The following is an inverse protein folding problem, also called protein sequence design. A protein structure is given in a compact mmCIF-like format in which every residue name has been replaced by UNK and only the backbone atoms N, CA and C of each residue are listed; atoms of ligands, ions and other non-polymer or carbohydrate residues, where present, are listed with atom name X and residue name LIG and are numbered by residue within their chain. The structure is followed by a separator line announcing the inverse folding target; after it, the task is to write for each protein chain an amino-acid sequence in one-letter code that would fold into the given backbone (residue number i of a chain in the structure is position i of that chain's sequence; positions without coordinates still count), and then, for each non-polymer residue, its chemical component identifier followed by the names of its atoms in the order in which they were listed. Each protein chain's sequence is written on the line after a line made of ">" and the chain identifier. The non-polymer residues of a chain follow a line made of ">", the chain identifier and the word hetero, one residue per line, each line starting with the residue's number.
data_IF_421181614576
#
_entry.id   IF_421181614576
#
_cell.length_a   1.000
_cell.length_b   1.000
_cell.length_c   1.000
_cell.angle_alpha   90.00
_cell.angle_beta   90.00
_cell.angle_gamma   90.00
#
_symmetry.space_group_name_H-M   'P 1'
#
loop_
_entity.id
_entity.type
_entity.pdbx_description
1 polymer ?
#
# COMPACT_ATOMS: atom_id res chain seq x y z
N UNK A 1 20.71 -22.92 5.94
CA UNK A 1 21.24 -23.27 7.68
C UNK A 1 20.49 -22.82 8.85
N UNK A 2 18.76 -23.33 8.73
CA UNK A 2 18.11 -23.01 8.97
C UNK A 2 18.32 -23.10 10.83
N UNK A 3 17.99 -22.24 11.30
CA UNK A 3 18.31 -22.55 12.74
C UNK A 3 16.64 -23.20 13.30
N UNK A 4 17.36 -24.42 13.66
CA UNK A 4 16.00 -24.85 15.03
C UNK A 4 16.19 -24.72 15.82
N UNK A 5 14.79 -24.13 15.89
CA UNK A 5 14.87 -23.87 17.04
C UNK A 5 14.05 -24.62 18.28
N UNK A 6 14.55 -25.69 18.16
CA UNK A 6 14.13 -27.24 19.20
C UNK A 6 13.42 -27.16 20.36
N UNK A 7 13.15 -26.36 21.21
CA UNK A 7 12.50 -26.00 22.22
C UNK A 7 11.68 -24.67 22.36
N UNK A 8 11.23 -24.07 21.71
CA UNK A 8 10.67 -22.36 21.88
C UNK A 8 9.72 -22.04 20.97
N UNK A 9 8.83 -21.24 20.90
CA UNK A 9 8.18 -20.73 19.66
C UNK A 9 9.01 -19.36 19.38
N UNK A 10 9.60 -19.21 18.23
CA UNK A 10 10.02 -18.03 17.38
C UNK A 10 9.08 -16.96 17.00
N UNK A 11 9.88 -15.83 18.16
CA UNK A 11 8.72 -14.62 17.76
C UNK A 11 8.57 -14.27 15.96
N UNK A 12 7.29 -13.43 16.09
CA UNK A 12 6.85 -12.92 14.98
C UNK A 12 7.93 -12.02 14.07
N UNK A 13 8.94 -11.60 15.13
CA UNK A 13 9.84 -10.24 14.22
C UNK A 13 10.99 -11.30 13.77
N UNK A 14 11.32 -12.37 14.64
CA UNK A 14 12.41 -13.17 14.60
C UNK A 14 12.40 -13.84 12.62
N UNK A 15 10.91 -14.44 12.66
CA UNK A 15 10.28 -15.24 11.63
C UNK A 15 10.64 -14.14 10.32
N UNK A 16 9.99 -13.04 10.11
CA UNK A 16 9.94 -12.01 9.88
C UNK A 16 11.29 -11.82 8.61
N UNK A 17 12.73 -11.40 10.36
CA UNK A 17 13.84 -11.13 9.71
C UNK A 17 14.65 -12.33 8.62
N UNK A 18 14.30 -13.34 9.63
CA UNK A 18 15.08 -14.95 8.54
C UNK A 18 14.28 -14.77 7.50
N UNK A 19 12.83 -14.88 6.94
CA UNK A 19 12.12 -15.13 6.13
C UNK A 19 12.33 -14.09 5.05
N UNK A 20 12.55 -12.00 5.17
CA UNK A 20 12.77 -11.74 4.34
C UNK A 20 14.31 -11.44 4.05
N UNK A 21 15.41 -12.12 5.03
CA UNK A 21 16.98 -12.31 4.75
C UNK A 21 17.37 -12.52 3.52
N UNK A 22 15.95 -13.66 3.12
CA UNK A 22 16.34 -15.10 1.70
C UNK A 22 15.69 -14.45 0.63
N UNK A 23 15.13 -13.59 0.53
CA UNK A 23 13.94 -12.98 -0.92
C UNK A 23 14.37 -11.57 -0.84
N UNK A 24 15.29 -11.78 -2.47
CA UNK A 24 15.52 -11.09 -3.71
C UNK A 24 14.22 -10.50 -4.84
N UNK A 25 14.54 -9.64 -4.31
CA UNK A 25 13.09 -9.41 -5.55
C UNK A 25 13.45 -9.61 -7.08
N UNK A 26 12.16 -10.05 -7.53
CA UNK A 26 11.73 -9.83 -8.81
C UNK A 26 12.57 -8.94 -9.97
N UNK A 27 13.07 -9.71 -10.91
CA UNK A 27 13.75 -8.46 -12.03
C UNK A 27 13.16 -8.43 -13.36
N UNK A 28 11.99 -9.09 -13.63
CA UNK A 28 11.42 -8.88 -14.92
C UNK A 28 10.76 -7.78 -14.76
N UNK A 29 10.98 -6.68 -15.80
CA UNK A 29 10.20 -6.04 -16.11
C UNK A 29 8.99 -5.72 -17.15
N UNK A 30 7.95 -5.10 -16.74
CA UNK A 30 7.12 -4.56 -18.55
C UNK A 30 7.00 -3.27 -18.48
N UNK A 31 6.80 -2.88 -19.48
CA UNK A 31 6.82 -1.72 -19.82
C UNK A 31 4.92 -1.48 -19.92
N UNK A 32 4.27 -0.36 -19.13
CA UNK A 32 3.21 -0.35 -19.67
C UNK A 32 2.65 0.90 -19.21
N UNK A 33 1.38 1.17 -20.17
CA UNK A 33 1.08 2.67 -20.35
C UNK A 33 0.15 3.19 -18.94
N UNK A 34 0.39 5.06 -18.16
CA UNK A 34 0.24 5.10 -17.03
C UNK A 34 -1.38 3.95 -16.53
N UNK A 35 -2.37 4.15 -17.38
CA UNK A 35 -3.69 3.61 -17.30
C UNK A 35 -3.74 2.18 -16.59
N UNK A 36 -2.61 1.35 -17.10
CA UNK A 36 -2.08 -0.10 -16.29
C UNK A 36 -1.46 0.01 -15.61
N UNK A 37 -0.67 0.97 -14.80
CA UNK A 37 -0.01 1.09 -13.89
C UNK A 37 0.32 1.09 -12.39
N UNK A 38 -1.21 1.17 -12.25
CA UNK A 38 -2.68 1.05 -10.51
C UNK A 38 -2.03 0.39 -10.23
N UNK A 39 -1.48 0.18 -8.60
CA UNK A 39 -0.73 -0.68 -8.08
C UNK A 39 0.25 -1.41 -7.96
N UNK A 40 1.28 -1.16 -9.47
CA UNK A 40 2.37 -1.45 -10.01
C UNK A 40 3.59 -0.79 -9.01
N UNK A 41 4.45 -1.60 -9.16
CA UNK A 41 5.81 -1.09 -8.79
C UNK A 41 6.85 -0.20 -9.41
N UNK A 42 7.37 0.72 -9.55
CA UNK A 42 8.43 1.00 -10.65
C UNK A 42 9.71 -0.26 -10.48
N UNK A 43 10.20 -0.20 -11.43
CA UNK A 43 11.45 -0.87 -11.73
C UNK A 43 12.34 0.20 -11.80
N UNK A 44 12.43 1.50 -11.99
CA UNK A 44 13.67 1.88 -12.70
C UNK A 44 13.52 3.28 -12.08
N UNK A 45 13.79 4.22 -11.45
CA UNK A 45 13.73 5.41 -11.20
C UNK A 45 13.01 6.36 -12.35
N UNK A 46 12.44 7.39 -11.33
CA UNK A 46 11.70 8.13 -12.43
C UNK A 46 12.37 9.96 -12.04
N UNK A 47 13.33 9.75 -13.05
CA UNK A 47 13.83 11.39 -13.33
C UNK A 47 12.86 12.10 -14.07
N UNK A 48 12.57 13.69 -14.22
CA UNK A 48 12.14 14.30 -14.79
C UNK A 48 12.52 14.94 -16.10
N UNK A 49 11.68 14.65 -16.85
CA UNK A 49 12.50 15.41 -18.34
C UNK A 49 12.44 17.14 -18.31
N UNK A 50 11.60 18.00 -17.57
CA UNK A 50 11.03 18.75 -17.58
C UNK A 50 10.95 19.52 -16.27
N UNK A 51 10.92 21.11 -16.58
CA UNK A 51 10.55 21.87 -15.12
C UNK A 51 8.67 21.55 -15.27
N UNK A 52 8.39 21.98 -13.13
CA UNK A 52 6.41 21.30 -13.51
C UNK A 52 6.66 22.88 -12.23
N UNK A 53 6.30 23.83 -12.51
CA UNK A 53 5.46 24.52 -14.04
C UNK A 53 6.59 24.67 -15.01
N UNK A 54 6.51 24.14 -16.09
CA UNK A 54 7.42 24.47 -17.48
C UNK A 54 7.78 26.36 -17.83
N UNK A 55 7.43 26.94 -17.28
CA UNK A 55 7.24 28.29 -17.15
C UNK A 55 6.85 29.25 -15.94
N UNK A 56 7.63 30.48 -15.67
CA UNK A 56 6.48 31.29 -14.91
C UNK A 56 5.42 31.92 -15.12
N UNK A 57 4.56 31.41 -14.10
CA UNK A 57 2.92 31.52 -14.26
C UNK A 57 2.20 32.82 -13.26
N UNK A 58 1.41 33.17 -13.51
CA UNK A 58 0.24 33.45 -12.59
C UNK A 58 -0.58 32.86 -11.62
N UNK A 59 -0.19 33.06 -10.01
CA UNK A 59 -0.67 32.31 -9.36
C UNK A 59 -2.64 32.56 -8.82
N UNK A 60 -2.77 34.07 -9.58
CA UNK A 60 -3.86 34.77 -9.12
C UNK A 60 -4.40 35.31 -10.52
N UNK A 61 -5.70 35.82 -10.75
CA UNK A 61 -6.80 36.78 -11.60
C UNK A 61 -6.33 37.81 -11.49
N UNK A 62 -5.23 38.67 -12.45
CA UNK A 62 -5.42 40.04 -11.93
C UNK A 62 -4.37 41.13 -12.81
N UNK A 63 -3.48 41.36 -12.60
CA UNK A 63 -2.69 42.09 -13.43
C UNK A 63 -1.06 41.87 -13.26
N UNK A 64 -0.20 41.62 -14.26
CA UNK A 64 1.31 41.62 -14.22
C UNK A 64 1.51 43.49 -14.21
N UNK A 65 2.33 43.32 -13.57
CA UNK A 65 3.07 44.69 -13.41
C UNK A 65 4.54 44.86 -13.46
N UNK A 66 5.51 46.03 -13.56
CA UNK A 66 6.49 46.17 -13.08
C UNK A 66 6.56 47.02 -11.75
N UNK A 67 7.35 46.55 -10.68
CA UNK A 67 7.20 47.64 -9.52
C UNK A 67 6.98 48.90 -9.37
N UNK A 68 8.58 49.15 -10.49
CA UNK A 68 8.49 50.37 -10.98
C UNK A 68 7.56 51.45 -11.63
N UNK A 69 6.59 50.86 -11.97
CA UNK A 69 5.32 51.88 -12.68
C UNK A 69 4.48 51.79 -11.88
N UNK A 70 4.59 51.17 -10.52
CA UNK A 70 3.28 51.48 -10.09
C UNK A 70 2.85 52.76 -9.10
N UNK A 71 2.20 53.51 -9.24
CA UNK A 71 2.06 54.85 -8.11
C UNK A 71 0.58 54.85 -7.68
N UNK A 72 0.60 55.45 -6.59
CA UNK A 72 -1.09 55.43 -5.62
C UNK A 72 -2.05 56.16 -6.19
N UNK A 73 -1.39 57.14 -7.60
CA UNK A 73 -2.24 58.25 -7.76
C UNK A 73 -2.68 58.37 -9.11
N UNK A 74 -1.71 57.16 -9.76
CA UNK A 74 -1.98 57.14 -11.27
C UNK A 74 -2.44 55.68 -11.75
N UNK A 75 -3.46 55.57 -12.29
CA UNK A 75 -4.14 54.41 -12.68
C UNK A 75 -2.96 53.95 -14.15
N UNK A 76 -2.88 52.68 -14.46
CA UNK A 76 -1.77 52.31 -15.54
C UNK A 76 -3.07 51.65 -16.56
N UNK A 77 -2.95 52.09 -18.09
CA UNK A 77 -3.83 51.09 -19.20
C UNK A 77 -3.17 50.29 -18.96
N UNK A 78 -4.32 48.86 -19.57
CA UNK A 78 -4.36 47.95 -20.13
C UNK A 78 -3.67 48.00 -21.38
N UNK A 79 -2.34 47.39 -21.37
CA UNK A 79 -1.76 47.11 -22.91
C UNK A 79 -1.99 45.91 -23.62
N UNK A 80 -2.71 44.71 -22.54
CA UNK A 80 -3.16 43.85 -23.30
C UNK A 80 -3.56 42.68 -22.04
N UNK A 81 -3.90 41.42 -22.91
CA UNK A 81 -4.50 40.10 -22.01
C UNK A 81 -3.39 38.87 -22.62
N UNK A 82 -3.27 38.32 -20.65
CA UNK A 82 -2.62 36.76 -21.62
C UNK A 82 -3.88 35.83 -20.63
N UNK A 83 -3.81 34.70 -21.17
CA UNK A 83 -4.35 33.65 -20.90
C UNK A 83 -3.99 32.13 -20.58
N UNK A 84 -4.11 31.40 -19.67
CA UNK A 84 -3.98 29.78 -19.83
C UNK A 84 -3.54 29.63 -21.41
N UNK A 85 -2.63 28.93 -21.77
CA UNK A 85 -2.38 28.51 -23.43
C UNK A 85 -2.47 29.75 -24.24
N UNK A 86 -2.40 30.92 -24.00
CA UNK A 86 -2.42 32.53 -25.03
C UNK A 86 -1.42 33.24 -23.95
N UNK A 87 -0.13 33.39 -24.10
CA UNK A 87 0.62 34.08 -23.49
C UNK A 87 0.28 35.24 -24.50
N UNK A 88 0.82 36.57 -23.53
CA UNK A 88 0.14 37.59 -23.96
C UNK A 88 1.83 38.02 -25.02
N UNK A 89 1.70 38.38 -26.34
CA UNK A 89 2.50 38.58 -27.42
C UNK A 89 3.18 39.81 -28.11
N UNK A 90 2.24 41.28 -27.72
CA UNK A 90 2.54 42.21 -27.84
C UNK A 90 4.07 42.86 -27.21
N UNK A 91 4.15 43.98 -27.29
CA UNK A 91 4.92 44.99 -26.70
C UNK A 91 4.54 45.30 -25.56
N UNK A 92 4.99 45.48 -24.70
CA UNK A 92 4.57 46.09 -23.18
C UNK A 92 5.03 46.93 -23.00
N UNK A 93 4.44 48.34 -23.17
CA UNK A 93 4.79 49.87 -22.82
C UNK A 93 5.24 50.19 -21.46
N UNK A 94 6.03 50.85 -21.37
CA UNK A 94 5.99 51.20 -19.64
C UNK A 94 5.17 52.05 -19.30
N UNK A 95 4.71 52.23 -18.18
CA UNK A 95 3.88 52.13 -17.62
C UNK A 95 2.14 51.98 -18.10
N UNK A 96 2.04 50.79 -18.44
CA UNK A 96 0.87 50.02 -18.19
C UNK A 96 1.24 48.48 -17.79
N UNK A 97 -0.21 48.14 -17.76
CA UNK A 97 -0.14 46.26 -17.16
C UNK A 97 -0.95 45.87 -17.92
N UNK A 98 -0.65 44.15 -17.73
CA UNK A 98 -1.01 43.89 -18.46
C UNK A 98 -2.44 42.49 -17.84
N UNK A 99 -3.58 42.83 -18.35
CA UNK A 99 -4.28 41.92 -17.33
C UNK A 99 -4.15 40.37 -17.40
N UNK A 100 -3.86 39.50 -16.76
CA UNK A 100 -3.40 38.15 -16.79
C UNK A 100 -4.16 37.24 -15.69
N UNK A 101 -4.40 36.36 -16.07
CA UNK A 101 -5.46 34.84 -15.08
C UNK A 101 -4.62 33.82 -15.08
N UNK A 102 -5.16 33.44 -13.95
CA UNK A 102 -4.07 32.30 -13.19
C UNK A 102 -3.98 31.14 -14.53
N UNK A 103 -2.62 31.05 -14.18
CA UNK A 103 -1.84 30.32 -14.75
C UNK A 103 -1.36 30.26 -16.02
N UNK A 104 -1.90 31.49 -16.88
CA UNK A 104 -1.06 32.34 -17.81
C UNK A 104 0.32 32.39 -17.39
N UNK A 105 1.54 32.20 -18.76
CA UNK A 105 2.60 32.78 -18.63
C UNK A 105 2.52 34.23 -18.44
N UNK A 106 3.90 34.53 -17.27
CA UNK A 106 3.76 35.92 -16.93
C UNK A 106 4.93 36.51 -18.41
N UNK A 107 4.63 37.71 -18.37
CA UNK A 107 5.08 38.55 -19.68
C UNK A 107 6.51 38.74 -19.26
N UNK A 108 7.41 38.66 -20.35
CA UNK A 108 8.80 39.26 -20.12
C UNK A 108 8.71 40.57 -19.32
N UNK A 109 9.63 40.77 -18.10
CA UNK A 109 9.46 41.72 -17.46
C UNK A 109 8.56 42.05 -16.54
N UNK A 110 7.63 40.78 -16.50
CA UNK A 110 6.87 41.05 -15.19
C UNK A 110 7.18 41.05 -13.66
N UNK A 111 7.55 41.67 -12.66
CA UNK A 111 8.06 41.59 -11.20
C UNK A 111 6.48 41.50 -10.25
N UNK A 112 5.85 41.34 -10.60
CA UNK A 112 4.50 41.20 -9.30
C UNK A 112 2.94 40.42 -10.59
N UNK A 113 2.45 40.09 -9.99
CA UNK A 113 1.03 39.97 -10.22
C UNK A 113 -0.21 40.36 -8.98
N UNK A 114 -0.91 41.94 -9.37
CA UNK A 114 -1.83 41.82 -8.26
C UNK A 114 -2.61 41.45 -8.48
N UNK A 115 -3.55 40.63 -7.49
CA UNK A 115 -5.14 40.42 -7.91
C UNK A 115 -6.26 41.22 -7.86
N UNK A 116 -6.81 40.96 -9.05
CA UNK A 116 -7.83 42.30 -8.93
C UNK A 116 -8.79 42.48 -8.24
N UNK A 117 -8.46 41.88 -6.63
CA UNK A 117 -9.43 42.56 -5.71
C UNK A 117 -8.77 43.38 -4.92
N UNK A 118 -7.13 43.69 -5.16
CA UNK A 118 -6.26 44.75 -4.98
C UNK A 118 -6.38 46.06 -6.10
N UNK A 119 -7.16 45.91 -6.93
CA UNK A 119 -7.37 47.14 -7.87
C UNK A 119 -8.65 47.52 -8.06
N UNK A 120 -8.17 48.95 -8.57
CA UNK A 120 -9.97 49.53 -8.78
C UNK A 120 -9.87 50.05 -10.55
N UNK A 121 -11.01 49.67 -11.18
CA UNK A 121 -10.90 50.03 -12.76
C UNK A 121 -11.78 51.31 -12.61
N UNK A 122 -10.88 52.61 -13.25
CA UNK A 122 -10.76 53.48 -13.41
C UNK A 122 -10.99 53.80 -15.38
N UNK A 123 -11.32 54.81 -15.49
CA UNK A 123 -11.92 55.44 -17.19
C UNK A 123 -10.28 55.45 -17.84
N UNK A 124 -9.62 55.82 -16.98
CA UNK A 124 -7.82 56.04 -17.90
C UNK A 124 -6.98 54.51 -17.53
N UNK A 125 -7.76 53.77 -16.71
CA UNK A 125 -6.77 52.56 -16.55
C UNK A 125 -7.27 51.74 -15.41
N UNK A 126 -6.07 50.85 -14.57
CA UNK A 126 -6.38 49.89 -13.50
C UNK A 126 -5.48 51.00 -12.08
N UNK A 127 -6.18 51.47 -11.50
CA UNK A 127 -5.15 51.89 -9.91
C UNK A 127 -4.92 50.54 -9.03
N UNK A 128 -4.17 50.91 -8.49
CA UNK A 128 -3.77 49.26 -7.50
C UNK A 128 -3.52 50.12 -5.91
N UNK A 129 -4.54 49.35 -5.23
CA UNK A 129 -4.92 50.13 -3.93
C UNK A 129 -4.07 49.33 -2.95
N UNK A 130 -2.87 48.36 -2.95
CA UNK A 130 -2.22 47.46 -1.86
C UNK A 130 -0.51 48.16 -2.49
N UNK A 131 0.29 47.32 -1.27
CA UNK A 131 1.66 47.13 -1.45
C UNK A 131 2.00 45.94 -2.24
N UNK A 132 3.26 46.63 -3.60
CA UNK A 132 3.31 45.17 -4.32
C UNK A 132 4.67 45.01 -3.85
N UNK A 133 4.57 43.62 -4.09
CA UNK A 133 6.52 43.04 -3.89
C UNK A 133 7.05 42.77 -4.93
N UNK A 134 8.27 42.57 -5.49
CA UNK A 134 8.64 41.59 -6.05
C UNK A 134 8.49 40.30 -6.13
N UNK A 135 8.03 39.32 -7.06
CA UNK A 135 7.86 38.49 -7.15
C UNK A 135 6.43 37.78 -6.44
N UNK A 136 5.61 38.68 -6.14
CA UNK A 136 4.31 38.40 -5.77
C UNK A 136 3.46 37.79 -6.73
N UNK A 137 2.58 36.91 -6.25
CA UNK A 137 1.98 35.71 -6.68
C UNK A 137 2.36 35.51 -8.27
N UNK A 138 3.52 35.30 -8.25
CA UNK A 138 4.41 34.59 -9.57
C UNK A 138 4.85 33.23 -8.83
N UNK A 139 4.09 32.11 -9.61
CA UNK A 139 4.69 31.00 -9.33
C UNK A 139 5.89 30.49 -10.23
N UNK A 140 6.90 30.10 -10.22
CA UNK A 140 8.26 30.05 -10.84
C UNK A 140 8.08 28.63 -11.41
N UNK A 141 9.52 28.55 -12.76
CA UNK A 141 9.33 27.63 -13.29
C UNK A 141 10.03 26.53 -12.11
N UNK A 142 10.09 25.48 -12.55
CA UNK A 142 10.25 24.31 -11.47
C UNK A 142 10.22 24.39 -10.03
N UNK A 143 8.95 24.90 -9.81
CA UNK A 143 8.63 25.31 -8.22
C UNK A 143 8.57 24.01 -7.48
N UNK A 144 7.63 23.02 -8.31
CA UNK A 144 7.24 21.81 -7.80
C UNK A 144 8.14 20.56 -8.32
N UNK A 145 8.38 20.47 -9.25
CA UNK A 145 9.55 19.65 -9.86
C UNK A 145 10.99 19.84 -10.53
N UNK A 146 11.83 20.05 -10.47
CA UNK A 146 12.84 20.34 -11.26
C UNK A 146 13.45 19.62 -12.52
N UNK A 147 13.51 19.69 -13.60
CA UNK A 147 14.00 19.06 -14.87
C UNK A 147 15.52 18.48 -13.89
N UNK A 148 15.53 17.03 -14.71
CA UNK A 148 16.83 15.88 -13.90
C UNK A 148 16.55 15.59 -12.38
N UNK A 149 15.35 15.83 -11.73
CA UNK A 149 15.56 15.81 -10.41
C UNK A 149 14.55 14.55 -10.54
N UNK A 150 15.23 13.47 -9.69
CA UNK A 150 14.59 12.20 -9.28
C UNK A 150 13.40 12.20 -8.46
N UNK A 151 11.96 12.25 -9.41
CA UNK A 151 10.93 12.17 -8.90
C UNK A 151 10.48 11.39 -7.68
N UNK A 152 10.51 9.67 -8.33
CA UNK A 152 10.62 8.66 -7.40
C UNK A 152 11.25 7.26 -8.02
N UNK A 153 11.50 7.35 -6.47
CA UNK A 153 12.84 5.82 -6.76
C UNK A 153 12.33 5.06 -7.29
N UNK A 154 13.32 3.68 -7.78
CA UNK A 154 12.76 2.14 -7.61
C UNK A 154 11.91 1.74 -6.46
N UNK A 155 10.99 0.67 -6.59
CA UNK A 155 10.46 0.13 -5.60
C UNK A 155 9.28 1.37 -5.13
N UNK A 156 8.93 2.21 -5.73
CA UNK A 156 7.85 3.28 -5.69
C UNK A 156 6.56 2.38 -5.94
N UNK A 157 5.53 1.75 -5.30
CA UNK A 157 4.13 1.85 -5.45
C UNK A 157 3.23 2.58 -6.18
N UNK A 158 2.87 2.88 -7.56
CA UNK A 158 2.17 4.07 -8.05
C UNK A 158 0.78 3.65 -7.90
N UNK A 159 0.28 4.15 -7.50
CA UNK A 159 -1.09 5.29 -6.45
C UNK A 159 -1.90 5.91 -7.66
N UNK A 160 -3.16 6.21 -7.24
CA UNK A 160 -3.40 8.20 -7.54
C UNK A 160 -2.68 8.78 -7.42
N UNK A 161 -1.90 9.27 -6.05
CA UNK A 161 -0.98 10.08 -5.81
C UNK A 161 0.48 10.40 -6.67
N UNK A 162 0.75 8.76 -7.55
CA UNK A 162 1.84 9.02 -7.92
C UNK A 162 1.64 9.43 -9.79
N UNK A 163 0.57 8.62 -10.06
CA UNK A 163 0.44 8.70 -11.79
C UNK A 163 -0.13 10.10 -12.04
N UNK A 164 -1.07 11.20 -11.71
CA UNK A 164 -1.15 12.29 -12.20
C UNK A 164 0.29 12.85 -12.21
N UNK A 165 1.57 12.62 -10.84
CA UNK A 165 2.77 13.29 -11.23
C UNK A 165 3.48 13.11 -12.40
N UNK A 166 3.40 11.80 -12.73
CA UNK A 166 4.13 11.26 -14.28
C UNK A 166 3.72 12.00 -14.94
N UNK A 167 2.06 11.88 -15.14
CA UNK A 167 1.18 12.50 -16.53
C UNK A 167 1.33 13.78 -16.66
N UNK A 168 2.17 14.69 -15.38
CA UNK A 168 2.20 16.11 -15.48
C UNK A 168 3.70 16.45 -15.99
N UNK A 169 4.92 15.48 -16.35
CA UNK A 169 5.79 15.00 -16.75
C UNK A 169 5.68 14.62 -18.05
N UNK A 170 4.45 14.61 -18.71
CA UNK A 170 4.67 14.33 -20.15
C UNK A 170 4.71 12.65 -20.22
N UNK A 171 5.10 12.41 -19.27
CA UNK A 171 5.66 10.04 -19.58
C UNK A 171 4.22 9.04 -19.50
N UNK A 172 4.11 8.96 -21.05
CA UNK A 172 3.23 8.69 -21.22
C UNK A 172 3.37 6.46 -20.63
N UNK A 173 4.25 6.45 -20.58
CA UNK A 173 4.64 4.63 -20.17
C UNK A 173 5.50 4.32 -19.13
N UNK A 174 5.27 3.54 -18.09
CA UNK A 174 6.48 3.51 -17.16
C UNK A 174 7.20 1.84 -17.01
N UNK A 175 8.44 1.54 -16.61
CA UNK A 175 8.92 0.70 -16.44
C UNK A 175 8.04 -0.15 -15.17
N UNK A 176 7.74 -1.51 -14.86
CA UNK A 176 6.99 -1.65 -13.91
C UNK A 176 7.85 -3.20 -13.90
N UNK A 177 8.27 -3.59 -12.32
CA UNK A 177 8.20 -4.77 -11.67
C UNK A 177 6.99 -6.18 -12.24
N UNK A 178 7.38 -7.19 -13.37
CA UNK A 178 6.30 -8.06 -13.26
C UNK A 178 5.21 -8.67 -11.81
N UNK A 179 4.18 -8.67 -11.94
CA UNK A 179 3.43 -9.26 -11.22
C UNK A 179 3.98 -10.66 -10.45
N UNK A 180 3.96 -10.94 -9.59
CA UNK A 180 4.80 -11.27 -8.35
C UNK A 180 3.31 -12.94 -9.45
N UNK A 181 3.87 -14.12 -9.42
CA UNK A 181 3.30 -15.21 -10.14
C UNK A 181 2.91 -16.40 -8.66
N UNK A 182 1.67 -16.44 -7.76
CA UNK A 182 1.44 -17.27 -6.90
C UNK A 182 0.41 -18.22 -7.16
N UNK A 183 1.03 -19.58 -7.05
CA UNK A 183 -0.17 -21.11 -6.97
C UNK A 183 -0.72 -20.86 -5.59
N UNK A 184 -1.83 -21.54 -5.55
CA UNK A 184 -2.56 -21.89 -4.62
C UNK A 184 -3.31 -22.60 -4.36
N UNK A 185 -3.81 -23.79 -3.22
CA UNK A 185 -3.82 -24.88 -3.37
C UNK A 185 -4.75 -24.95 -1.86
N UNK A 186 -5.68 -25.64 -1.99
CA UNK A 186 -5.79 -26.42 -0.36
C UNK A 186 -5.90 -27.88 -0.08
N UNK A 187 -5.24 -28.14 0.92
CA UNK A 187 -5.69 -29.51 1.29
C UNK A 187 -6.16 -30.12 2.23
N UNK A 188 -7.27 -31.53 1.90
CA UNK A 188 -7.93 -31.80 3.24
C UNK A 188 -9.35 -32.72 2.56
N UNK A 189 -9.18 -33.54 3.02
CA UNK A 189 -10.78 -34.84 2.40
C UNK A 189 -12.35 -33.90 3.23
N UNK A 190 -11.64 -32.91 4.50
CA UNK A 190 -12.73 -32.34 4.64
C UNK A 190 -13.54 -31.55 3.80
N UNK A 191 -12.39 -30.77 3.03
CA UNK A 191 -13.39 -29.86 2.32
C UNK A 191 -13.78 -29.90 0.99
N UNK A 192 -14.74 -28.92 0.70
CA UNK A 192 -15.59 -29.11 -0.33
C UNK A 192 -15.74 -27.54 -0.82
N UNK A 193 -16.48 -27.41 -2.32
CA UNK A 193 -16.21 -26.00 -3.04
C UNK A 193 -17.42 -25.78 -2.48
N UNK A 194 -17.40 -23.99 -2.24
CA UNK A 194 -18.82 -23.02 -1.68
C UNK A 194 -20.04 -23.66 -3.46
N UNK A 195 -21.14 -23.65 -2.88
CA UNK A 195 -22.35 -24.08 -4.04
C UNK A 195 -22.23 -25.58 -4.16
N UNK A 196 -20.89 -26.59 -3.50
CA UNK A 196 -22.08 -27.96 -3.59
C UNK A 196 -22.60 -28.45 -2.33
N UNK A 197 -22.91 -29.29 -2.38
CA UNK A 197 -23.55 -30.17 -1.02
C UNK A 197 -22.35 -30.74 -0.29
N UNK A 198 -22.86 -30.62 1.44
CA UNK A 198 -21.69 -31.04 1.99
C UNK A 198 -22.33 -32.62 2.26
N UNK A 199 -21.36 -33.43 2.59
CA UNK A 199 -21.60 -34.56 3.19
C UNK A 199 -20.91 -34.70 4.52
N UNK A 200 -21.35 -35.90 5.31
CA UNK A 200 -21.17 -36.25 6.97
C UNK A 200 -19.68 -35.71 7.03
N UNK A 201 -19.47 -34.55 7.99
CA UNK A 201 -17.87 -34.30 8.71
C UNK A 201 -17.39 -32.91 7.84
N UNK A 202 -17.75 -32.56 6.21
CA UNK A 202 -17.23 -31.72 5.77
C UNK A 202 -17.78 -30.65 6.26
N UNK A 203 -16.55 -29.69 5.62
CA UNK A 203 -16.89 -28.08 5.45
C UNK A 203 -16.60 -27.54 4.15
N UNK A 204 -16.70 -26.26 3.92
CA UNK A 204 -16.04 -25.72 2.54
C UNK A 204 -15.14 -25.06 2.77
N UNK A 205 -14.39 -24.69 1.92
CA UNK A 205 -13.00 -24.23 1.49
C UNK A 205 -13.02 -22.67 1.70
N UNK A 206 -12.91 -22.23 2.74
CA UNK A 206 -13.00 -20.51 2.93
C UNK A 206 -11.41 -20.28 3.07
N UNK A 207 -10.84 -21.20 3.23
CA UNK A 207 -9.20 -20.41 2.96
C UNK A 207 -8.93 -19.71 1.87
N UNK A 208 -8.97 -21.04 1.12
CA UNK A 208 -8.29 -20.68 -0.32
C UNK A 208 -9.18 -19.32 -0.79
N UNK A 209 -10.61 -18.85 -0.97
CA UNK A 209 -10.82 -18.04 -1.10
C UNK A 209 -10.86 -16.88 -0.98
N UNK A 210 -10.08 -16.89 1.01
CA UNK A 210 -9.74 -15.98 1.32
C UNK A 210 -8.30 -15.14 0.76
N UNK A 211 -7.30 -15.96 1.17
CA UNK A 211 -5.75 -15.88 0.44
C UNK A 211 -6.23 -15.31 -0.72
N UNK A 212 -6.63 -16.13 -1.98
CA UNK A 212 -7.35 -16.02 -3.38
C UNK A 212 -7.26 -14.22 -3.04
N UNK A 213 -8.49 -13.70 -2.67
CA UNK A 213 -9.14 -12.50 -2.57
C UNK A 213 -8.00 -11.49 -2.18
N UNK A 214 -7.49 -11.98 -0.97
CA UNK A 214 -6.04 -11.03 -0.31
C UNK A 214 -4.79 -11.00 -1.80
N UNK A 215 -4.48 -12.23 -2.55
CA UNK A 215 -4.03 -12.28 -3.51
C UNK A 215 -4.09 -11.13 -4.57
N UNK A 216 -4.97 -11.23 -5.03
CA UNK A 216 -5.64 -9.85 -6.18
C UNK A 216 -5.64 -9.09 -5.49
N UNK A 217 -5.69 -8.20 -3.99
CA UNK A 217 -5.74 -7.38 -3.47
C UNK A 217 -4.23 -6.76 -4.27
N UNK A 218 -3.20 -7.49 -3.21
CA UNK A 218 -1.60 -7.15 -3.58
C UNK A 218 -1.53 -7.22 -5.00
N UNK A 219 -2.11 -7.38 -5.81
CA UNK A 219 -1.70 -7.33 -7.48
C UNK A 219 -1.20 -8.77 -8.31
N UNK A 220 -1.31 -9.72 -7.01
CA UNK A 220 -0.65 -10.93 -7.69
C UNK A 220 -1.20 -11.35 -8.71
N UNK A 221 -0.67 -12.17 -9.74
CA UNK A 221 -0.94 -13.50 -10.60
C UNK A 221 -1.54 -14.69 -9.56
N UNK A 222 -2.49 -15.06 -9.93
CA UNK A 222 -3.11 -16.01 -9.45
C UNK A 222 -3.06 -17.42 -9.66
N UNK A 223 -2.73 -18.55 -9.55
CA UNK A 223 -2.99 -19.86 -10.55
C UNK A 223 -3.21 -21.15 -9.01
N UNK A 224 -4.51 -20.90 -9.06
CA UNK A 224 -5.91 -21.24 -8.33
C UNK A 224 -5.63 -23.25 -8.63
N UNK A 225 -5.27 -23.93 -7.71
CA UNK A 225 -5.06 -25.25 -7.82
C UNK A 225 -5.98 -26.19 -7.81
N UNK A 226 -7.14 -25.50 -6.77
CA UNK A 226 -8.38 -26.24 -6.17
C UNK A 226 -8.10 -27.20 -5.19
N UNK A 227 -8.57 -27.90 -4.46
CA UNK A 227 -8.57 -28.39 -3.53
C UNK A 227 -7.83 -29.73 -3.82
N UNK A 228 -6.55 -30.51 -2.92
CA UNK A 228 -5.70 -31.59 -2.92
C UNK A 228 -6.02 -32.54 -2.33
N UNK A 229 -6.83 -34.11 -2.65
CA UNK A 229 -6.92 -34.43 -1.95
C UNK A 229 -5.36 -35.07 -0.73
N UNK A 230 -5.95 -35.54 0.22
CA UNK A 230 -4.60 -35.98 1.37
C UNK A 230 -4.22 -37.36 0.62
N UNK A 231 -3.56 -37.15 -0.50
CA UNK A 231 -3.20 -38.36 -1.48
C UNK A 231 -1.82 -38.05 -1.37
N UNK A 232 -0.25 -38.50 -1.07
CA UNK A 232 1.34 -38.69 -1.21
C UNK A 232 0.63 -38.44 -2.64
N UNK A 233 0.65 -39.08 -3.46
CA UNK A 233 0.90 -38.78 -5.36
C UNK A 233 0.09 -37.34 -5.56
N UNK A 234 -0.93 -37.09 -5.71
CA UNK A 234 -1.88 -35.88 -5.63
C UNK A 234 -1.16 -35.10 -5.30
N UNK A 235 -0.61 -34.79 -3.80
CA UNK A 235 0.10 -33.64 -3.26
C UNK A 235 1.32 -33.20 -3.97
N UNK A 236 2.13 -34.46 -4.56
CA UNK A 236 3.29 -34.77 -4.22
C UNK A 236 3.54 -34.00 -6.31
N UNK A 237 2.58 -33.98 -6.82
CA UNK A 237 2.41 -33.64 -8.42
C UNK A 237 1.87 -32.12 -8.23
N UNK A 238 0.75 -31.51 -7.61
CA UNK A 238 0.36 -30.54 -7.14
C UNK A 238 1.37 -29.45 -7.22
N UNK A 239 2.57 -30.18 -5.99
CA UNK A 239 3.29 -29.33 -5.59
C UNK A 239 4.44 -29.36 -6.81
N UNK A 240 5.36 -29.85 -7.39
CA UNK A 240 5.75 -30.04 -8.87
C UNK A 240 5.50 -29.00 -9.83
N UNK A 241 3.92 -29.15 -10.36
CA UNK A 241 3.45 -28.12 -11.28
C UNK A 241 2.94 -27.04 -10.61
N UNK A 242 2.84 -26.96 -9.32
CA UNK A 242 2.83 -25.21 -8.56
C UNK A 242 4.10 -24.50 -9.04
N UNK A 243 5.38 -25.12 -8.64
CA UNK A 243 6.92 -25.01 -8.41
C UNK A 243 7.35 -24.24 -9.59
N UNK A 244 6.69 -25.42 -10.57
CA UNK A 244 6.83 -24.87 -12.00
C UNK A 244 6.62 -23.87 -12.83
N UNK A 245 5.19 -22.92 -12.57
CA UNK A 245 4.51 -21.89 -12.39
C UNK A 245 4.70 -20.84 -11.66
N UNK A 246 4.70 -20.88 -10.94
CA UNK A 246 4.67 -19.66 -9.58
C UNK A 246 6.31 -19.25 -9.14
N UNK A 247 6.31 -18.09 -8.35
CA UNK A 247 7.41 -17.76 -7.56
C UNK A 247 7.10 -18.15 -6.50
N UNK A 248 6.07 -18.08 -6.07
CA UNK A 248 5.35 -18.47 -4.96
C UNK A 248 4.44 -19.56 -4.88
N UNK A 249 4.48 -20.05 -3.93
CA UNK A 249 3.42 -21.81 -4.17
C UNK A 249 3.18 -21.51 -2.09
N UNK A 250 1.38 -21.18 -2.08
CA UNK A 250 1.23 -21.46 -1.08
C UNK A 250 0.12 -22.20 -0.77
N UNK A 251 0.28 -23.64 0.01
CA UNK A 251 -0.84 -24.29 0.45
C UNK A 251 -1.86 -23.74 2.08
N UNK A 252 -2.99 -23.91 2.12
CA UNK A 252 -3.92 -23.76 2.80
C UNK A 252 -3.83 -25.29 3.87
N UNK A 253 -3.54 -25.48 5.33
CA UNK A 253 -3.82 -27.29 5.57
C UNK A 253 -2.24 -27.79 5.67
N UNK A 254 -2.19 -28.90 5.75
CA UNK A 254 -1.25 -29.64 5.88
C UNK A 254 0.22 -29.41 6.63
N UNK A 255 0.04 -28.71 7.63
CA UNK A 255 1.25 -28.12 8.11
C UNK A 255 1.10 -27.91 9.89
N UNK A 256 0.25 -28.95 10.03
CA UNK A 256 -0.18 -29.16 11.19
C UNK A 256 0.48 -30.56 11.76
N UNK A 257 1.56 -30.47 12.81
CA UNK A 257 2.53 -31.24 13.76
C UNK A 257 2.31 -32.48 14.03
N UNK A 258 0.99 -32.98 13.93
CA UNK A 258 0.29 -34.27 14.36
C UNK A 258 0.08 -35.01 13.88
N UNK A 259 -0.19 -34.92 12.66
CA UNK A 259 -0.49 -36.39 11.83
C UNK A 259 -0.58 -36.18 9.52
N UNK A 260 0.15 -35.23 9.20
CA UNK A 260 0.48 -34.46 7.94
C UNK A 260 1.98 -35.32 7.32
N UNK A 261 2.64 -36.45 7.82
CA UNK A 261 3.23 -36.99 7.73
C UNK A 261 3.87 -36.63 6.23
N UNK A 262 3.43 -36.80 5.86
CA UNK A 262 3.37 -37.29 3.74
C UNK A 262 3.86 -35.17 3.16
N UNK A 263 2.52 -34.55 3.63
CA UNK A 263 3.20 -33.03 3.49
C UNK A 263 4.31 -32.56 3.42
N UNK A 264 5.13 -32.79 4.97
CA UNK A 264 6.40 -32.46 5.27
C UNK A 264 7.48 -33.16 4.32
N UNK A 265 7.05 -35.04 4.63
CA UNK A 265 7.96 -35.71 3.77
C UNK A 265 8.21 -35.10 2.27
N UNK A 266 7.21 -34.75 1.95
CA UNK A 266 6.99 -34.36 0.32
C UNK A 266 7.56 -33.04 -0.08
N UNK A 267 7.83 -32.23 0.72
CA UNK A 267 8.39 -30.93 1.03
C UNK A 267 9.88 -30.92 1.42
N UNK A 268 10.30 -31.72 2.20
CA UNK A 268 11.87 -32.00 2.42
C UNK A 268 12.32 -32.67 1.49
N UNK A 269 11.57 -33.27 0.75
CA UNK A 269 12.19 -34.05 -0.60
C UNK A 269 12.19 -32.84 -2.13
N UNK A 270 11.00 -32.03 -2.21
CA UNK A 270 11.38 -31.31 -3.11
C UNK A 270 12.06 -30.07 -3.09
N UNK A 271 12.59 -29.59 -1.78
CA UNK A 271 12.94 -28.21 -1.45
C UNK A 271 13.40 -28.42 0.09
N UNK A 272 14.18 -26.94 0.34
CA UNK A 272 14.50 -26.63 1.59
C UNK A 272 13.32 -26.44 2.54
N UNK A 273 12.95 -26.82 3.46
CA UNK A 273 11.29 -26.10 3.63
C UNK A 273 11.76 -26.36 5.34
N UNK A 274 11.24 -25.36 6.36
CA UNK A 274 11.15 -25.06 7.72
C UNK A 274 10.04 -25.28 8.45
N UNK A 275 9.96 -25.80 8.70
CA UNK A 275 8.61 -26.19 9.66
C UNK A 275 8.48 -25.02 10.98
N UNK A 276 7.64 -24.10 11.54
CA UNK A 276 8.01 -22.86 12.73
C UNK A 276 7.22 -23.14 13.26
N UNK A 277 7.27 -23.18 14.51
CA UNK A 277 6.51 -22.71 16.21
C UNK A 277 6.39 -21.36 16.18
N UNK A 278 5.72 -20.45 15.72
CA UNK A 278 5.08 -18.82 15.76
C UNK A 278 4.63 -18.54 17.45
N UNK A 279 5.64 -17.54 17.92
CA UNK A 279 5.01 -17.46 18.92
C UNK A 279 3.88 -16.14 18.95
N UNK A 280 2.92 -16.46 18.60
CA UNK A 280 1.94 -15.58 18.15
C UNK A 280 0.37 -16.43 18.42
N UNK A 281 -1.04 -16.08 18.35
CA UNK A 281 -2.10 -16.41 18.39
C UNK A 281 -3.33 -15.41 17.98
N UNK A 282 -3.92 -16.22 16.86
CA UNK A 282 -3.69 -17.23 16.40
C UNK A 282 -2.60 -17.71 16.00
N UNK A 283 -2.86 -18.74 14.97
CA UNK A 283 -1.17 -18.82 13.77
C UNK A 283 -0.20 -19.53 14.06
N UNK A 284 0.04 -20.74 15.46
CA UNK A 284 1.00 -21.25 16.04
C UNK A 284 1.97 -21.85 14.40
N UNK A 285 1.64 -23.28 13.47
CA UNK A 285 2.02 -23.46 12.79
C UNK A 285 2.11 -22.41 11.38
N UNK A 286 3.60 -22.42 10.85
CA UNK A 286 3.90 -22.29 9.16
C UNK A 286 5.05 -22.74 9.21
N UNK A 287 4.82 -23.22 7.88
CA UNK A 287 5.79 -23.43 7.14
C UNK A 287 6.77 -22.47 5.99
N UNK A 288 7.86 -22.54 5.52
CA UNK A 288 8.42 -21.44 4.79
C UNK A 288 9.86 -21.98 4.56
N UNK A 289 10.00 -21.76 2.99
CA UNK A 289 11.45 -22.49 2.27
C UNK A 289 11.28 -22.52 1.25
N UNK A 290 12.62 -23.03 0.27
CA UNK A 290 12.64 -22.69 -1.06
C UNK A 290 12.26 -24.10 -1.95
N UNK A 291 11.24 -24.22 -2.97
CA UNK A 291 11.12 -25.36 -3.37
C UNK A 291 12.36 -25.01 -5.00
N UNK A 292 12.32 -26.03 -5.79
CA UNK A 292 13.38 -25.77 -6.61
C UNK A 292 13.39 -24.58 -7.62
N UNK A 293 12.12 -24.11 -7.47
CA UNK A 293 11.79 -22.93 -8.21
C UNK A 293 11.48 -21.54 -7.93
N UNK A 294 10.39 -22.07 -6.34
CA UNK A 294 9.84 -21.27 -6.00
C UNK A 294 9.70 -21.30 -4.71
N UNK A 295 9.55 -19.79 -3.77
CA UNK A 295 9.38 -19.94 -2.35
C UNK A 295 7.93 -20.33 -2.24
N UNK A 296 8.11 -20.99 -1.23
CA UNK A 296 6.54 -22.01 -0.49
C UNK A 296 6.44 -21.60 0.99
N UNK A 297 4.82 -21.03 1.35
CA UNK A 297 4.45 -20.78 2.33
C UNK A 297 3.03 -22.04 2.56
N UNK A 298 3.38 -22.39 3.71
CA UNK A 298 2.22 -22.93 4.17
C UNK A 298 1.38 -22.70 5.27
N UNK A 299 0.57 -22.78 5.18
CA UNK A 299 -0.41 -21.93 6.62
C UNK A 299 -1.32 -22.96 7.39
N UNK A 300 -1.53 -22.15 7.93
CA UNK A 300 -2.72 -23.38 9.51
C UNK A 300 -3.98 -23.62 8.61
N UNK A 301 -4.67 -24.75 9.03
CA UNK A 301 -5.98 -25.07 8.48
C UNK A 301 -6.83 -24.10 9.23
N UNK A 302 -6.78 -23.50 10.17
CA UNK A 302 -7.80 -23.01 10.76
C UNK A 302 -7.67 -21.11 10.33
N UNK A 303 -9.22 -20.90 9.74
CA UNK A 303 -9.49 -19.52 9.04
C UNK A 303 -8.73 -18.49 9.38
N UNK A 304 -8.97 -17.98 10.51
CA UNK A 304 -8.26 -16.88 11.32
C UNK A 304 -6.76 -17.10 11.12
N UNK A 305 -6.60 -18.22 11.55
CA UNK A 305 -4.76 -18.28 11.54
C UNK A 305 -4.38 -17.92 10.25
N UNK A 306 -4.83 -18.69 9.27
CA UNK A 306 -4.48 -18.91 7.87
C UNK A 306 -4.66 -17.67 7.65
N UNK A 307 -5.14 -16.48 7.64
CA UNK A 307 -6.06 -14.98 7.12
C UNK A 307 -4.71 -14.28 7.87
N UNK A 308 -4.45 -14.60 8.69
CA UNK A 308 -3.97 -13.37 9.77
C UNK A 308 -1.96 -13.88 10.07
N UNK A 309 -1.63 -15.18 9.80
CA UNK A 309 -0.56 -15.25 9.18
C UNK A 309 -0.03 -14.65 7.91
N UNK A 310 -0.77 -15.31 7.00
CA UNK A 310 -1.09 -14.31 5.35
C UNK A 310 -0.80 -13.05 5.99
N UNK A 311 -1.89 -12.05 6.52
CA UNK A 311 -1.52 -11.10 6.49
C UNK A 311 -0.47 -10.27 7.38
N UNK A 312 0.45 -11.09 8.54
CA UNK A 312 1.90 -10.88 9.35
C UNK A 312 2.95 -11.03 8.55
N UNK A 313 2.65 -12.31 7.69
CA UNK A 313 4.14 -13.00 7.13
C UNK A 313 4.57 -12.77 5.76
N UNK A 314 2.77 -13.27 4.96
CA UNK A 314 3.34 -13.61 3.66
C UNK A 314 2.78 -12.55 2.70
N UNK A 315 2.74 -11.31 3.44
CA UNK A 315 2.51 -9.90 2.00
C UNK A 315 3.68 -9.15 2.47
N UNK A 316 4.30 -9.41 3.37
CA UNK A 316 5.59 -8.86 3.40
C UNK A 316 6.42 -9.30 2.56
N UNK A 317 6.49 -10.73 2.57
CA UNK A 317 7.32 -11.45 1.50
C UNK A 317 6.84 -11.21 0.06
N UNK A 318 5.37 -11.00 -0.41
CA UNK A 318 5.31 -11.05 -1.58
C UNK A 318 4.93 -9.37 -1.79
N UNK A 319 5.64 -8.36 -1.16
CA UNK A 319 5.58 -6.90 -1.15
C UNK A 319 7.06 -7.19 -1.59
N UNK A 320 8.44 -7.81 -0.44
CA UNK A 320 9.40 -7.29 -1.18
C UNK A 320 9.75 -8.58 -1.85
N UNK A 321 9.40 -9.49 -2.70
CA UNK A 321 9.42 -10.45 -3.60
C UNK A 321 8.79 -9.35 -5.46
N UNK A 322 7.81 -8.71 -5.08
CA UNK A 322 7.45 -7.78 -6.06
C UNK A 322 8.49 -6.36 -6.06
N UNK A 323 9.39 -6.35 -5.65
CA UNK A 323 10.49 -4.92 -5.40
C UNK A 323 9.76 -3.83 -4.53
N UNK A 324 8.76 -4.13 -3.67
CA UNK A 324 8.05 -2.92 -3.28
C UNK A 324 8.52 -2.48 -1.99
N UNK A 325 9.41 -1.63 -1.76
CA UNK A 325 10.00 -0.73 -0.56
C UNK A 325 9.15 -0.08 0.38
N UNK A 326 8.28 -0.22 0.59
CA UNK A 326 7.64 0.89 1.94
C UNK A 326 6.97 -0.72 2.20
N UNK A 327 6.37 -0.26 4.13
CA UNK A 327 6.32 -1.53 4.82
C UNK A 327 4.60 -1.98 4.47
N UNK A 328 4.62 -3.06 4.60
CA UNK A 328 2.95 -3.61 3.86
C UNK A 328 2.20 -3.09 5.07
N UNK A 329 2.83 -3.48 6.66
CA UNK A 329 1.61 -3.49 7.56
C UNK A 329 1.39 -2.15 8.01
N UNK A 330 -0.03 -1.60 8.90
CA UNK A 330 0.28 -0.08 8.53
C UNK A 330 0.57 -0.01 10.75
N UNK A 331 0.67 1.31 10.51
CA UNK A 331 1.38 1.31 12.16
C UNK A 331 0.57 1.47 12.92
N UNK A 332 1.23 0.93 14.17
CA UNK A 332 0.23 0.45 15.13
C UNK A 332 -0.03 1.90 16.18
N UNK A 333 -1.57 2.04 16.94
CA UNK A 333 -1.66 3.12 17.27
C UNK A 333 -2.05 2.54 19.17
N UNK A 334 -1.78 4.05 19.91
CA UNK A 334 -2.18 3.74 21.34
C UNK A 334 -3.33 4.25 21.41
N UNK A 335 -4.36 2.90 22.38
CA UNK A 335 -6.08 3.34 22.29
C UNK A 335 -6.39 2.70 23.78
N UNK A 336 -7.64 3.48 24.38
CA UNK A 336 -8.07 2.33 25.49
C UNK A 336 -8.83 1.36 25.02
N UNK A 337 -9.08 0.03 25.86
CA UNK A 337 -10.19 -0.41 25.11
C UNK A 337 -11.51 -0.13 26.38
N UNK A 338 -12.43 -0.37 25.71
CA UNK A 338 -13.56 -0.43 26.47
C UNK A 338 -14.41 -2.04 27.05
N UNK A 339 -13.33 -2.91 26.50
CA UNK A 339 -13.57 -4.44 26.90
C UNK A 339 -12.59 -4.81 27.69
N UNK A 340 -13.29 -6.14 28.63
CA UNK A 340 -11.97 -7.19 28.89
C UNK A 340 -11.61 -7.75 27.69
N UNK A 341 -10.47 -7.92 27.82
CA UNK A 341 -9.50 -8.82 27.03
C UNK A 341 -8.83 -9.56 28.00
N UNK A 342 -9.40 -11.01 27.47
CA UNK A 342 -8.77 -12.28 27.87
C UNK A 342 -7.43 -12.51 27.56
N UNK A 343 -6.28 -12.89 27.81
CA UNK A 343 -4.73 -13.43 27.30
C UNK A 343 -3.96 -13.92 28.65
N UNK A 344 -3.63 -14.74 28.12
CA UNK A 344 -2.50 -15.55 28.40
C UNK A 344 -1.30 -15.22 28.33
N UNK A 345 -0.23 -15.13 29.11
CA UNK A 345 1.35 -14.81 28.57
C UNK A 345 2.12 -15.96 27.53
N UNK A 346 3.02 -15.42 27.46
CA UNK A 346 3.51 -16.23 26.22
C UNK A 346 3.72 -16.65 24.59
N UNK A 347 2.79 -15.59 24.32
CA UNK A 347 2.50 -15.42 22.83
C UNK A 347 2.25 -14.50 22.65
N UNK A 348 2.78 -13.55 21.13
CA UNK A 348 1.51 -11.93 21.00
C UNK A 348 0.26 -12.62 20.15
N UNK A 349 -0.58 -11.45 20.98
CA UNK A 349 -2.33 -11.92 20.70
C UNK A 349 -2.77 -10.89 19.72
N UNK A 350 -3.20 -11.62 18.46
CA UNK A 350 -3.71 -10.50 17.84
C UNK A 350 -5.58 -10.78 17.78
N UNK A 351 -6.47 -10.09 18.79
CA UNK A 351 -7.82 -10.28 18.90
C UNK A 351 -8.47 -9.19 17.63
N UNK A 352 -9.19 -9.65 17.37
CA UNK A 352 -9.84 -8.46 16.46
C UNK A 352 -10.99 -7.84 17.41
N UNK A 353 -10.81 -6.50 16.75
CA UNK A 353 -11.83 -5.39 17.36
C UNK A 353 -11.96 -4.33 16.11
N UNK A 354 -12.99 -3.47 17.38
CA UNK A 354 -13.46 -1.94 16.53
C UNK A 354 -12.76 -1.07 16.97
N UNK A 355 -12.25 -0.29 16.20
CA UNK A 355 -11.71 0.73 16.55
C UNK A 355 -12.63 1.79 16.43
N UNK A 356 -13.03 3.15 16.98
CA UNK A 356 -13.89 3.24 16.47
C UNK A 356 -13.55 5.57 17.58
N UNK A 357 -14.40 6.25 17.42
CA UNK A 357 -14.46 7.56 18.03
C UNK A 357 -15.31 7.87 19.34
N UNK A 358 -15.14 7.34 20.58
CA UNK A 358 -16.34 8.02 21.59
C UNK A 358 -16.58 9.64 21.82
N UNK A 359 -17.63 9.44 22.41
CA UNK A 359 -18.73 10.34 22.28
C UNK A 359 -17.49 11.85 22.75
N UNK A 360 -16.86 11.63 23.23
CA UNK A 360 -15.73 12.82 23.90
C UNK A 360 -14.67 12.99 22.40
N UNK A 361 -14.61 12.20 21.48
CA UNK A 361 -13.68 12.18 20.70
C UNK A 361 -12.59 11.67 20.53
N UNK A 362 -12.29 10.92 21.48
CA UNK A 362 -11.23 9.99 21.53
C UNK A 362 -11.25 8.48 21.54
N UNK A 363 -10.05 8.11 20.45
CA UNK A 363 -9.73 7.03 20.06
C UNK A 363 -10.16 5.71 21.12
N UNK A 364 -10.74 4.77 20.84
CA UNK A 364 -11.27 3.59 21.93
C UNK A 364 -11.13 1.85 20.86
N UNK A 365 -11.19 1.22 21.55
CA UNK A 365 -11.44 0.31 20.91
C UNK A 365 -12.45 -1.13 21.71
N UNK A 366 -12.76 -1.42 21.03
CA UNK A 366 -13.97 -3.24 21.89
C UNK A 366 -13.62 -4.13 21.26
N UNK A 367 -13.53 -5.47 21.55
CA UNK A 367 -13.15 -6.34 21.34
C UNK A 367 -14.65 -6.91 20.44
N UNK A 368 -14.55 -7.99 19.46
CA UNK A 368 -15.76 -8.44 18.83
C UNK A 368 -16.25 -9.70 19.09
N UNK A 369 -15.78 -9.61 20.01
CA UNK A 369 -16.66 -10.85 21.17
C UNK A 369 -15.95 -11.88 21.17
N UNK A 370 -16.09 -13.31 20.71
CA UNK A 370 -15.26 -14.41 20.70
C UNK A 370 -14.18 -14.52 20.12
N UNK A 371 -13.40 -14.83 20.48
CA UNK A 371 -11.47 -14.59 19.56
C UNK A 371 -10.92 -16.11 18.69
N UNK A 372 -12.30 -17.25 18.93
CA UNK A 372 -11.54 -18.21 18.38
C UNK A 372 -11.09 -18.03 16.78
N UNK A 373 -9.99 -19.46 16.70
CA UNK A 373 -9.39 -19.39 15.42
C UNK A 373 -10.16 -19.83 14.43
N UNK A 374 -11.45 -20.40 14.58
CA UNK A 374 -12.77 -20.45 13.86
C UNK A 374 -13.73 -19.94 13.70
N UNK A 375 -13.66 -18.31 14.40
CA UNK A 375 -14.52 -17.37 14.39
C UNK A 375 -14.32 -16.82 13.35
N UNK A 376 -14.90 -16.79 12.20
CA UNK A 376 -13.99 -16.11 11.00
C UNK A 376 -14.74 -14.71 10.51
N UNK A 377 -16.11 -14.61 10.90
CA UNK A 377 -17.12 -13.60 10.73
C UNK A 377 -16.55 -12.51 11.59
N UNK A 378 -15.30 -12.36 12.77
CA UNK A 378 -14.99 -11.29 13.59
C UNK A 378 -13.94 -10.71 12.56
N UNK A 379 -14.03 -10.86 11.41
CA UNK A 379 -13.31 -10.07 10.77
C UNK A 379 -14.46 -8.81 9.39
N UNK A 380 -15.34 -9.47 9.35
CA UNK A 380 -16.74 -8.89 9.06
C UNK A 380 -17.27 -7.97 10.16
N UNK A 381 -17.02 -7.79 11.20
CA UNK A 381 -17.31 -7.01 12.00
C UNK A 381 -15.84 -6.33 12.92
N UNK A 382 -15.25 -6.78 12.72
CA UNK A 382 -13.92 -5.69 13.19
C UNK A 382 -13.54 -5.01 12.05
N UNK A 383 -12.33 -3.71 12.32
CA UNK A 383 -11.52 -3.22 12.05
C UNK A 383 -10.26 -2.93 11.97
N UNK A 384 -9.75 -3.38 13.06
CA UNK A 384 -8.28 -3.82 13.50
C UNK A 384 -8.02 -4.71 14.28
N UNK A 385 -7.02 -5.51 14.72
CA UNK A 385 -6.17 -6.24 15.48
C UNK A 385 -6.02 -5.12 16.82
N UNK A 386 -6.54 -5.80 18.08
CA UNK A 386 -5.98 -5.27 18.90
C UNK A 386 -4.61 -6.55 19.26
N UNK A 387 -3.50 -5.43 19.50
CA UNK A 387 -2.24 -6.49 19.50
C UNK A 387 -1.49 -6.35 21.10
N UNK A 388 -1.49 -7.62 21.40
CA UNK A 388 -1.21 -7.32 23.01
C UNK A 388 -0.21 -8.74 23.00
N UNK A 389 1.09 -7.77 23.82
CA UNK A 389 2.10 -8.20 23.79
C UNK A 389 2.62 -9.21 24.95
N UNK A 390 3.38 -10.32 24.32
CA UNK A 390 4.02 -11.41 24.59
C UNK A 390 3.59 -11.94 26.32
N UNK A 391 3.93 -10.85 27.08
CA UNK A 391 4.03 -10.96 28.87
C UNK A 391 3.28 -10.44 29.27
N UNK A 392 2.21 -10.24 28.43
CA UNK A 392 0.81 -9.24 28.66
C UNK A 392 -0.35 -10.63 29.13
N UNK A 393 -0.78 -10.14 30.86
CA UNK A 393 -2.21 -11.31 31.53
C UNK A 393 -3.17 -10.25 31.06
N UNK A 394 -4.33 -10.73 31.46
CA UNK A 394 -5.85 -10.17 31.07
C UNK A 394 -5.28 -8.40 30.91
N UNK A 395 -6.53 -7.74 30.07
CA UNK A 395 -6.77 -6.51 29.91
C UNK A 395 -8.02 -5.99 30.74
N UNK A 396 -8.42 -5.24 31.40
CA UNK A 396 -9.05 -4.33 32.07
C UNK A 396 -10.07 -2.99 30.99
N UNK A 397 -11.26 -2.96 30.86
CA UNK A 397 -11.58 -1.79 30.76
C UNK A 397 -10.87 -0.19 31.24
N UNK A 398 -10.42 0.58 30.23
CA UNK A 398 -9.89 1.30 30.04
C UNK A 398 -8.54 1.57 30.54
N UNK A 399 -7.47 0.31 30.17
CA UNK A 399 -6.28 0.09 29.93
C UNK A 399 -5.69 0.13 28.66
N UNK A 400 -4.80 0.53 28.65
CA UNK A 400 -3.83 1.10 27.33
C UNK A 400 -3.54 -0.32 26.37
N UNK A 401 -3.59 -0.10 25.07
CA UNK A 401 -3.36 -1.37 24.42
C UNK A 401 -3.18 -0.73 22.81
N UNK A 402 -2.29 -1.33 22.45
CA UNK A 402 -2.24 -1.19 20.79
C UNK A 402 -3.04 -1.72 19.96
N UNK A 403 -3.30 -1.19 18.95
CA UNK A 403 -4.12 -1.39 17.82
C UNK A 403 -3.39 -0.88 16.36
N UNK A 404 -3.55 -2.47 15.41
CA UNK A 404 -3.39 -2.54 14.20
C UNK A 404 -4.51 -2.45 13.50
N UNK A 405 -4.60 -1.04 12.38
CA UNK A 405 -5.94 -0.65 12.11
C UNK A 405 -5.97 -2.03 10.84
N UNK A 406 -6.97 -2.79 10.41
CA UNK A 406 -6.92 -3.38 8.62
C UNK A 406 -6.41 -2.53 7.70
N UNK A 407 -5.64 -2.92 7.07
CA UNK A 407 -5.31 -2.21 5.55
C UNK A 407 -6.38 -2.68 4.23
N UNK A 408 -6.11 -2.95 3.39
CA UNK A 408 -6.82 -2.87 2.18
C UNK A 408 -7.33 -3.87 2.32
N UNK A 409 -6.78 -5.70 2.93
CA UNK A 409 -6.59 -6.26 2.58
C UNK A 409 -7.64 -7.29 3.67
N UNK A 410 -8.52 -6.76 4.70
CA UNK A 410 -9.51 -6.91 5.05
C UNK A 410 -10.43 -5.47 5.31
N UNK A 411 -10.54 -4.79 4.17
CA UNK A 411 -11.53 -3.70 3.79
C UNK A 411 -11.19 -2.25 4.54
N UNK A 412 -10.25 -1.99 5.07
CA UNK A 412 -9.80 -1.31 5.81
C UNK A 412 -9.62 -0.02 4.77
N UNK A 413 -9.94 1.23 5.48
CA UNK A 413 -9.46 2.34 4.60
C UNK A 413 -7.75 2.35 4.44
#
# INVERSE_FOLDING_TARGET
>A
MFMEFSAGLMPLETALTQMLSRITPLTAVETLPLVNCFGRILATDIVSPLDVPGFDNSAMDGYAVRVADLSADKPLPVAGKAFAGQPYQGEWPAGTCIRIMTGAPVPAGCEAVVMQEQTEQTDDGVRFTADVRCGQNIRRRGEDIRQDAVVFPAGTRLTTAELPVLASLGIADAQVVRKVRVALFSTGDELQLPGQPLEAGQIYDTNRLTIHLMLQQLGCEVINLGIIPDDPGKLRAAFIDADSQADVVISSGGVSVGEADYTKTILEELGEIAFWKLAIKPGKPFAFGKLRNSWFCGLPGNPVSAALTFYQLVQTLLAKLGGNTASAVPPRQRVRTTSRLKKTPGRLDFQRGILQRSANGELEVTTTGHQGSHIFSSFSLGNCFIVLERERGNVEPGEWVEVEPFNALFGGL
#
